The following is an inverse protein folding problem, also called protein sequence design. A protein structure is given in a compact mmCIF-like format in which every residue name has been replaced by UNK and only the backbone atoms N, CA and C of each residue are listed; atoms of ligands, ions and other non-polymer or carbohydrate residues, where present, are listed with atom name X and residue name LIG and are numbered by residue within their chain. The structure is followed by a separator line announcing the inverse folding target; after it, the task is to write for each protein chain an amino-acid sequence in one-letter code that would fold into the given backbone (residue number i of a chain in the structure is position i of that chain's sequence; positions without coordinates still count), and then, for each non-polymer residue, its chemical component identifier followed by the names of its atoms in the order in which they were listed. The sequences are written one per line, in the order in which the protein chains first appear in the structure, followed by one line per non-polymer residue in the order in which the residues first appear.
data_IF_468541427366
#
_entry.id   IF_468541427366
#
_cell.length_a   1.000
_cell.length_b   1.000
_cell.length_c   1.000
_cell.angle_alpha   90.00
_cell.angle_beta   90.00
_cell.angle_gamma   90.00
#
_symmetry.space_group_name_H-M   'P 1'
#
loop_
_entity.id
_entity.type
_entity.pdbx_description
1 polymer ?
#
# COMPACT_ATOMS: atom_id res chain seq x y z
N UNK A 1 -14.01 -21.12 -23.10
CA UNK A 1 -12.65 -21.41 -23.09
C UNK A 1 -12.82 -22.97 -23.91
N UNK A 2 -11.63 -23.62 -24.92
CA UNK A 2 -11.53 -24.48 -25.08
C UNK A 2 -10.99 -25.69 -24.18
N UNK A 3 -10.69 -27.06 -24.39
CA UNK A 3 -10.32 -27.47 -23.40
C UNK A 3 -8.75 -27.40 -23.58
N UNK A 4 -8.36 -27.27 -24.55
CA UNK A 4 -6.89 -27.26 -25.03
C UNK A 4 -6.14 -25.83 -24.29
N UNK A 5 -6.94 -24.95 -24.63
CA UNK A 5 -7.02 -23.22 -24.22
C UNK A 5 -6.16 -23.46 -22.48
N UNK A 6 -7.12 -23.98 -22.08
CA UNK A 6 -7.45 -24.51 -20.42
C UNK A 6 -5.47 -25.03 -20.16
N UNK A 7 -5.34 -26.47 -20.98
CA UNK A 7 -4.25 -27.08 -20.84
C UNK A 7 -3.12 -26.12 -20.81
N UNK A 8 -3.16 -25.38 -22.04
CA UNK A 8 -1.95 -24.31 -22.33
C UNK A 8 -1.63 -23.50 -20.78
N UNK A 9 -2.93 -22.80 -20.44
CA UNK A 9 -2.72 -21.80 -19.52
C UNK A 9 -2.11 -22.28 -17.90
N UNK A 10 -2.62 -23.63 -17.85
CA UNK A 10 -2.11 -24.26 -16.61
C UNK A 10 -0.76 -24.48 -16.44
N UNK A 11 -0.24 -25.01 -18.13
CA UNK A 11 1.18 -25.38 -18.36
C UNK A 11 1.92 -23.96 -18.17
N UNK A 12 1.10 -23.23 -18.75
CA UNK A 12 1.94 -21.33 -18.69
C UNK A 12 2.45 -20.69 -17.25
N UNK A 13 1.44 -21.49 -16.77
CA UNK A 13 1.52 -21.16 -14.96
C UNK A 13 2.34 -22.26 -14.03
N UNK A 14 2.00 -23.34 -14.52
CA UNK A 14 3.41 -23.80 -13.77
C UNK A 14 4.72 -23.29 -14.41
N UNK A 15 4.89 -22.82 -15.78
CA UNK A 15 6.23 -22.74 -15.97
C UNK A 15 6.75 -21.45 -15.70
N UNK A 16 5.86 -20.49 -14.84
CA UNK A 16 6.02 -19.05 -14.66
C UNK A 16 6.44 -19.55 -13.08
N UNK A 17 5.98 -20.42 -12.37
CA UNK A 17 6.14 -20.41 -11.22
C UNK A 17 6.97 -20.56 -11.13
N UNK A 18 7.66 -21.88 -11.26
CA UNK A 18 9.32 -22.58 -11.58
C UNK A 18 10.22 -21.80 -11.79
N UNK A 19 9.83 -20.90 -12.66
CA UNK A 19 11.03 -19.99 -13.02
C UNK A 19 11.11 -18.84 -11.84
N UNK A 20 10.09 -18.37 -11.18
CA UNK A 20 9.74 -17.69 -10.19
C UNK A 20 10.57 -17.96 -9.13
N UNK A 21 10.28 -19.34 -8.94
CA UNK A 21 11.42 -20.06 -7.71
C UNK A 21 13.02 -19.74 -7.90
N UNK A 22 13.01 -20.28 -8.99
CA UNK A 22 14.71 -19.80 -9.39
C UNK A 22 14.64 -18.46 -9.22
N UNK A 23 14.00 -17.56 -10.07
CA UNK A 23 14.28 -15.97 -9.39
C UNK A 23 14.70 -15.44 -8.61
N UNK A 24 13.79 -16.68 -7.60
CA UNK A 24 13.72 -16.40 -5.88
C UNK A 24 14.84 -16.31 -5.76
N UNK A 25 15.66 -18.01 -6.06
CA UNK A 25 16.83 -18.46 -5.30
C UNK A 25 18.62 -17.55 -6.02
N UNK A 26 17.69 -17.51 -7.17
CA UNK A 26 19.05 -16.70 -7.98
C UNK A 26 18.68 -15.19 -7.07
N UNK A 27 18.06 -14.17 -6.16
CA UNK A 27 17.80 -13.01 -5.39
C UNK A 27 18.85 -13.27 -4.16
N UNK A 28 18.33 -14.24 -3.57
CA UNK A 28 18.80 -15.09 -2.03
C UNK A 28 20.17 -14.78 -2.18
N UNK A 29 20.90 -15.66 -3.44
CA UNK A 29 22.31 -16.01 -3.65
C UNK A 29 22.91 -14.53 -4.36
N UNK A 30 22.41 -13.70 -4.88
CA UNK A 30 22.94 -11.70 -5.24
C UNK A 30 22.72 -11.65 -3.38
N UNK A 31 22.39 -11.53 -2.59
CA UNK A 31 22.17 -11.13 -1.24
C UNK A 31 23.48 -11.57 -0.80
N UNK A 32 23.82 -12.62 -0.43
CA UNK A 32 24.68 -13.58 0.30
C UNK A 32 26.13 -13.05 -0.20
N UNK A 33 26.08 -12.81 -1.47
CA UNK A 33 27.50 -11.94 -2.13
C UNK A 33 27.61 -10.45 -1.86
N UNK A 34 26.50 -10.08 -1.72
CA UNK A 34 26.90 -8.16 -1.34
C UNK A 34 26.31 -7.51 -2.11
N UNK A 35 24.89 -8.39 -3.33
CA UNK A 35 24.37 -7.69 -3.99
C UNK A 35 23.15 -7.23 -3.73
N UNK A 36 22.99 -6.41 -3.05
CA UNK A 36 21.45 -6.26 -2.52
C UNK A 36 20.57 -5.62 -3.35
N UNK A 37 20.99 -4.52 -3.92
CA UNK A 37 20.01 -3.98 -4.67
C UNK A 37 19.57 -4.96 -5.93
N UNK A 38 20.53 -5.40 -6.27
CA UNK A 38 20.36 -6.44 -7.49
C UNK A 38 19.63 -7.71 -7.01
N UNK A 39 19.33 -8.14 -5.31
CA UNK A 39 18.66 -8.76 -5.11
C UNK A 39 17.57 -8.55 -5.12
N UNK A 40 17.04 -7.17 -4.67
CA UNK A 40 15.92 -6.37 -4.29
C UNK A 40 14.85 -6.22 -5.63
N UNK A 41 15.79 -6.10 -6.83
CA UNK A 41 15.25 -6.05 -8.44
C UNK A 41 14.74 -7.60 -8.80
N UNK A 42 15.20 -8.15 -8.20
CA UNK A 42 15.08 -9.63 -8.90
C UNK A 42 13.61 -10.11 -7.76
N UNK A 43 13.34 -9.18 -6.98
CA UNK A 43 12.03 -9.62 -6.21
C UNK A 43 10.45 -9.12 -6.98
N UNK A 44 10.52 -8.18 -7.80
CA UNK A 44 10.05 -7.65 -8.51
C UNK A 44 9.55 -8.57 -10.03
N UNK A 45 10.77 -8.76 -10.54
CA UNK A 45 10.81 -10.19 -11.59
C UNK A 45 9.87 -11.34 -10.99
N UNK A 46 10.53 -11.79 -9.84
CA UNK A 46 9.37 -13.02 -8.96
C UNK A 46 7.78 -12.78 -9.16
N UNK A 47 7.72 -11.40 -8.64
CA UNK A 47 5.66 -10.73 -8.23
C UNK A 47 5.78 -10.98 -9.90
N UNK A 48 6.41 -10.62 -10.92
CA UNK A 48 5.80 -10.61 -12.16
C UNK A 48 5.56 -11.51 -12.67
N UNK A 49 6.31 -12.46 -12.57
CA UNK A 49 5.74 -14.07 -13.27
C UNK A 49 5.29 -14.84 -12.36
N UNK A 50 4.82 -14.77 -11.01
CA UNK A 50 4.31 -15.64 -10.21
C UNK A 50 3.99 -14.42 -8.99
N UNK A 51 2.38 -13.57 -9.03
CA UNK A 51 1.89 -12.66 -8.82
C UNK A 51 1.63 -13.51 -6.99
N UNK A 52 1.58 -14.59 -6.85
CA UNK A 52 1.11 -14.96 -5.40
C UNK A 52 2.23 -15.48 -4.68
N UNK A 53 3.54 -15.80 -5.01
CA UNK A 53 4.86 -15.95 -4.35
C UNK A 53 5.39 -15.62 -3.37
N UNK A 54 4.46 -16.05 -2.20
CA UNK A 54 4.28 -15.59 -1.07
C UNK A 54 5.77 -15.41 -0.20
N UNK A 55 6.94 -15.86 -0.63
CA UNK A 55 8.08 -14.91 0.07
C UNK A 55 8.32 -13.70 -0.45
N UNK A 56 7.83 -13.55 -1.58
CA UNK A 56 8.55 -12.51 -2.62
C UNK A 56 7.85 -11.49 -2.41
N UNK A 57 6.38 -11.62 -2.05
CA UNK A 57 5.17 -10.51 -1.67
C UNK A 57 5.84 -10.17 -0.29
N UNK A 58 6.34 -10.72 0.98
CA UNK A 58 6.35 -11.05 2.45
C UNK A 58 8.22 -10.01 2.28
N UNK A 59 8.43 -10.50 1.48
CA UNK A 59 10.14 -9.17 0.87
C UNK A 59 9.76 -7.82 0.96
N UNK A 60 8.81 -8.00 -0.02
CA UNK A 60 8.11 -6.25 -0.24
C UNK A 60 7.28 -5.90 1.16
N UNK A 61 7.31 -6.43 1.93
CA UNK A 61 6.04 -6.12 3.30
C UNK A 61 4.92 -6.18 2.88
N UNK A 62 4.51 -7.06 2.13
CA UNK A 62 2.97 -7.17 1.92
C UNK A 62 2.79 -8.39 2.66
N UNK A 63 1.72 -8.88 3.33
CA UNK A 63 1.05 -10.02 3.78
C UNK A 63 -0.44 -10.10 2.97
N UNK A 64 -1.05 -11.33 3.37
CA UNK A 64 -2.43 -11.73 2.36
C UNK A 64 -3.34 -11.61 3.18
N UNK A 65 -4.50 -10.62 2.66
CA UNK A 65 -5.73 -9.86 3.23
C UNK A 65 -6.82 -11.40 3.00
N UNK A 66 -7.58 -11.25 3.67
CA UNK A 66 -8.59 -12.19 2.81
C UNK A 66 -9.83 -11.74 3.51
N UNK A 67 -10.26 -10.44 2.64
CA UNK A 67 -11.76 -9.84 2.20
C UNK A 67 -12.92 -10.56 2.83
N UNK A 68 -13.65 -10.08 4.12
CA UNK A 68 -14.92 -11.21 4.65
C UNK A 68 -16.09 -10.71 3.92
N UNK A 69 -15.95 -10.00 3.20
CA UNK A 69 -17.25 -9.78 2.14
C UNK A 69 -17.26 -10.66 1.03
N UNK A 70 -15.87 -11.39 0.72
CA UNK A 70 -15.43 -11.83 -0.75
C UNK A 70 -15.70 -13.93 0.17
N UNK A 71 -15.65 -13.70 1.37
CA UNK A 71 -15.90 -15.38 1.85
C UNK A 71 -16.91 -16.41 1.09
N UNK A 72 -17.50 -15.76 0.40
CA UNK A 72 -18.52 -16.82 -0.24
C UNK A 72 -17.99 -16.81 -1.91
N UNK A 73 -17.36 -15.85 -2.37
CA UNK A 73 -16.39 -16.07 -3.67
C UNK A 73 -15.57 -17.13 -3.73
N UNK A 74 -15.68 -18.27 -4.57
CA UNK A 74 -15.11 -19.34 -4.58
C UNK A 74 -13.89 -19.29 -5.35
N UNK A 75 -13.49 -18.12 -6.00
CA UNK A 75 -11.92 -17.75 -6.97
C UNK A 75 -11.41 -16.68 -6.15
N UNK A 76 -12.08 -16.16 -5.30
CA UNK A 76 -10.99 -15.38 -4.22
C UNK A 76 -10.61 -16.15 -3.54
N UNK A 77 -8.31 -16.08 -3.82
CA UNK A 77 -7.87 -16.13 -3.11
C UNK A 77 -7.16 -15.41 -1.97
N UNK A 78 -7.68 -14.55 -1.84
CA UNK A 78 -7.26 -13.12 -0.78
C UNK A 78 -6.21 -11.98 -2.22
N UNK A 79 -5.90 -11.15 -0.91
CA UNK A 79 -4.87 -10.03 -1.26
C UNK A 79 -3.77 -9.87 -1.08
N UNK A 80 -2.71 -9.50 -1.56
CA UNK A 80 -1.69 -9.16 -1.07
C UNK A 80 -1.83 -7.33 -0.82
N UNK A 81 -1.55 -7.08 0.61
CA UNK A 81 -1.62 -5.40 1.03
C UNK A 81 -0.51 -5.51 1.90
N UNK A 82 -0.39 -4.04 2.18
CA UNK A 82 0.52 -3.53 3.19
C UNK A 82 -0.10 -3.98 4.53
N UNK A 83 0.66 -4.15 5.35
CA UNK A 83 0.25 -4.16 6.76
C UNK A 83 -0.85 -2.39 7.66
N UNK A 84 -0.06 -1.50 7.35
CA UNK A 84 -1.08 -0.49 6.90
C UNK A 84 -2.77 -0.53 6.02
N UNK A 85 -2.78 -0.98 5.14
CA UNK A 85 -4.35 -1.48 4.21
C UNK A 85 -4.87 -2.43 4.86
N UNK A 86 -4.34 -3.44 5.45
CA UNK A 86 -4.51 -4.81 6.12
C UNK A 86 -5.17 -4.05 7.29
N UNK A 87 -4.36 -2.83 8.40
CA UNK A 87 -5.41 -2.63 9.04
C UNK A 87 -6.51 -1.56 9.00
N UNK A 88 -6.33 -1.06 8.05
CA UNK A 88 -7.07 -0.06 7.45
C UNK A 88 -8.74 -0.60 7.70
N UNK A 89 -8.62 -2.27 6.20
CA UNK A 89 -9.71 -3.19 6.17
C UNK A 89 -10.44 -4.09 7.59
N UNK A 90 -9.22 -4.57 8.30
CA UNK A 90 -10.06 -5.42 9.31
C UNK A 90 -10.53 -4.67 10.65
N UNK A 91 -10.26 -3.67 11.14
CA UNK A 91 -10.73 -2.67 11.58
C UNK A 91 -12.47 -3.09 12.14
N UNK A 92 -12.99 -2.79 13.68
CA UNK A 92 -14.05 -3.10 13.58
C UNK A 92 -15.06 -2.08 12.86
N UNK A 93 -14.35 -0.65 12.03
CA UNK A 93 -14.73 0.49 11.54
C UNK A 93 -14.04 -0.17 10.34
N UNK A 94 -14.46 -1.05 9.32
CA UNK A 94 -13.38 -1.06 8.54
C UNK A 94 -13.68 0.43 7.16
N UNK A 95 -12.30 0.50 6.55
CA UNK A 95 -12.27 1.57 6.32
C UNK A 95 -12.12 1.05 4.42
N UNK A 96 -12.40 1.85 3.60
CA UNK A 96 -12.07 1.74 2.31
C UNK A 96 -11.22 2.51 1.41
N UNK A 97 -10.78 2.72 1.05
CA UNK A 97 -9.83 3.74 0.22
C UNK A 97 -10.64 3.93 -1.14
N UNK A 98 -10.97 4.97 -0.54
CA UNK A 98 -11.63 6.13 -1.87
C UNK A 98 -10.87 6.96 -2.93
N UNK A 99 -10.96 7.22 -4.30
CA UNK A 99 -9.58 7.66 -5.28
C UNK A 99 -9.73 9.77 -5.09
N UNK A 100 -10.85 10.10 -4.34
CA UNK A 100 -10.72 11.02 -4.05
C UNK A 100 -11.22 11.51 -2.34
N UNK A 101 -11.05 10.86 -1.23
CA UNK A 101 -11.17 11.16 -0.16
C UNK A 101 -10.50 10.04 0.43
N UNK A 102 -9.56 9.50 0.12
CA UNK A 102 -8.71 8.38 1.09
C UNK A 102 -9.23 7.50 1.91
N UNK A 103 -8.74 7.18 2.76
CA UNK A 103 -9.51 6.47 3.50
C UNK A 103 -10.98 6.94 4.61
N UNK A 104 -11.54 5.61 4.02
CA UNK A 104 -12.54 6.54 4.60
C UNK A 104 -13.78 5.41 5.33
N UNK A 105 -15.05 5.16 5.90
CA UNK A 105 -15.70 4.46 6.66
C UNK A 105 -16.10 3.39 5.31
N UNK A 106 -16.34 2.26 5.23
CA UNK A 106 -16.79 1.80 3.79
C UNK A 106 -18.39 2.06 4.13
N UNK A 107 -19.23 2.19 5.19
CA UNK A 107 -20.54 2.26 5.56
C UNK A 107 -21.09 4.08 5.06
N UNK A 108 -19.94 5.01 4.72
CA UNK A 108 -19.77 6.44 5.19
C UNK A 108 -19.71 6.91 3.02
N UNK A 109 -19.68 6.29 2.50
CA UNK A 109 -19.25 6.52 1.02
C UNK A 109 -20.08 7.11 0.04
N UNK A 110 -21.45 6.72 0.22
CA UNK A 110 -22.16 7.19 -0.31
C UNK A 110 -22.41 9.06 0.17
N UNK A 111 -22.32 9.05 2.20
CA UNK A 111 -22.78 10.40 2.14
C UNK A 111 -21.57 11.36 2.05
N UNK A 112 -19.92 10.83 1.55
CA UNK A 112 -19.12 11.73 1.02
C UNK A 112 -19.55 12.08 -0.20
N UNK A 113 -19.76 11.16 -1.06
CA UNK A 113 -20.11 11.34 -2.27
C UNK A 113 -21.46 12.00 -2.43
N UNK A 114 -22.33 12.35 -1.46
CA UNK A 114 -23.36 13.39 -2.04
C UNK A 114 -23.00 14.77 -1.18
N UNK A 115 -21.34 15.09 -0.66
CA UNK A 115 -20.84 15.98 -0.64
C UNK A 115 -21.05 16.08 1.38
N UNK A 116 -21.08 15.53 2.14
CA UNK A 116 -21.20 15.32 3.45
C UNK A 116 -20.12 14.74 4.19
N UNK A 117 -19.88 15.60 5.13
CA UNK A 117 -18.26 15.02 5.91
C UNK A 117 -18.38 15.07 7.47
N UNK A 118 -17.81 14.03 8.00
CA UNK A 118 -18.10 14.15 9.40
C UNK A 118 -17.04 15.33 10.03
N UNK A 119 -17.69 16.00 10.74
CA UNK A 119 -17.01 16.97 11.76
C UNK A 119 -17.61 17.05 13.56
N UNK A 120 -16.90 16.44 14.47
CA UNK A 120 -16.76 16.64 15.77
C UNK A 120 -18.22 16.02 16.10
N UNK A 121 -18.86 14.41 15.46
CA UNK A 121 -19.54 13.56 15.72
C UNK A 121 -20.61 13.74 14.94
N UNK A 122 -20.94 15.15 13.99
CA UNK A 122 -21.90 15.70 12.91
C UNK A 122 -21.50 15.11 11.56
N UNK A 123 -22.73 15.28 10.51
CA UNK A 123 -22.58 15.24 9.40
C UNK A 123 -22.93 16.86 8.62
N UNK A 124 -21.61 17.48 8.18
CA UNK A 124 -22.04 18.98 7.84
C UNK A 124 -21.23 18.93 6.08
N UNK A 125 -22.15 19.34 5.61
CA UNK A 125 -21.86 20.00 4.06
C UNK A 125 -20.17 20.25 3.75
N UNK A 126 -19.78 19.25 2.76
CA UNK A 126 -18.23 19.93 2.37
C UNK A 126 -17.65 21.23 2.02
N UNK A 127 -18.74 22.02 1.65
CA UNK A 127 -18.48 23.84 2.02
C UNK A 127 -18.39 24.32 3.36
N UNK A 128 -19.14 23.59 4.36
CA UNK A 128 -19.09 24.02 5.94
C UNK A 128 -17.64 23.74 6.02
N UNK A 129 -17.34 22.16 5.86
CA UNK A 129 -16.14 21.63 6.24
C UNK A 129 -15.01 22.79 5.68
N UNK A 130 -14.77 22.62 4.28
CA UNK A 130 -13.45 23.51 4.02
C UNK A 130 -13.43 25.07 4.38
N UNK A 131 -14.75 25.59 5.07
CA UNK A 131 -14.42 26.95 6.00
C UNK A 131 -13.97 26.56 6.85
N UNK A 132 -14.54 25.63 8.00
CA UNK A 132 -13.86 25.41 9.34
C UNK A 132 -12.12 24.92 9.58
N UNK A 133 -12.13 24.25 7.89
CA UNK A 133 -10.54 23.61 7.63
C UNK A 133 -9.49 24.88 6.98
N UNK A 134 -10.54 25.60 6.66
CA UNK A 134 -8.82 27.29 6.43
C UNK A 134 -8.32 27.43 7.62
N UNK A 135 -8.52 27.28 8.63
CA UNK A 135 -7.71 27.49 9.62
C UNK A 135 -6.86 26.05 9.69
N UNK A 136 -5.29 26.05 9.44
CA UNK A 136 -4.64 24.60 9.54
C UNK A 136 -4.44 24.05 10.53
N UNK A 137 -4.97 24.53 12.17
CA UNK A 137 -5.17 23.75 13.09
C UNK A 137 -5.95 22.89 13.26
N UNK A 138 -7.14 22.60 12.34
CA UNK A 138 -7.99 21.90 11.95
C UNK A 138 -7.88 21.50 10.26
N UNK A 139 -6.28 21.15 10.16
CA UNK A 139 -6.43 20.84 8.75
C UNK A 139 -6.99 19.05 8.43
N UNK A 140 -7.58 19.18 6.82
CA UNK A 140 -7.29 17.45 6.65
C UNK A 140 -5.85 16.52 7.30
N UNK A 141 -6.17 15.72 7.43
CA UNK A 141 -5.32 14.86 7.38
C UNK A 141 -5.26 13.33 6.80
N UNK A 142 -4.74 13.13 5.90
CA UNK A 142 -4.44 12.08 5.10
C UNK A 142 -3.65 11.42 5.18
N UNK A 143 -3.90 10.28 6.54
CA UNK A 143 -2.57 9.36 6.17
C UNK A 143 -2.74 8.04 4.90
N UNK A 144 -1.83 7.56 4.57
CA UNK A 144 -1.14 7.05 3.69
C UNK A 144 0.05 5.89 4.68
N UNK A 145 0.43 4.75 3.91
CA UNK A 145 1.54 3.47 4.24
C UNK A 145 3.05 4.23 4.78
N UNK A 146 3.15 5.36 4.19
CA UNK A 146 4.59 6.10 4.54
C UNK A 146 4.51 7.39 5.14
N UNK A 147 3.29 8.46 4.97
CA UNK A 147 3.45 9.34 4.64
C UNK A 147 1.83 9.90 5.93
N UNK A 148 1.60 11.06 6.41
CA UNK A 148 0.87 11.67 6.85
C UNK A 148 0.61 13.01 6.29
N UNK A 149 0.01 13.22 5.16
CA UNK A 149 -0.16 14.73 4.68
C UNK A 149 -1.51 15.49 5.47
N UNK A 150 -1.06 16.61 5.74
CA UNK A 150 -2.13 17.54 6.48
C UNK A 150 -1.90 19.01 5.84
N UNK A 151 -3.18 19.30 5.20
CA UNK A 151 -3.40 20.30 4.36
C UNK A 151 -4.67 21.34 4.46
N UNK A 152 -4.38 22.45 4.65
CA UNK A 152 -5.80 23.25 4.60
C UNK A 152 -6.79 23.76 2.94
N UNK A 153 -5.73 22.90 1.86
CA UNK A 153 -6.11 23.48 0.48
C UNK A 153 -7.61 22.38 0.27
N UNK A 154 -7.40 21.06 0.11
CA UNK A 154 -8.75 20.82 0.13
C UNK A 154 -8.79 19.00 0.67
N UNK A 155 -9.60 18.10 0.94
CA UNK A 155 -9.11 16.71 1.30
C UNK A 155 -8.78 15.96 0.07
N UNK A 156 -9.41 16.38 -0.91
CA UNK A 156 -9.21 16.09 -3.05
C UNK A 156 -7.72 15.96 -2.89
N UNK A 157 -7.09 17.15 -2.57
CA UNK A 157 -5.85 17.80 -3.28
C UNK A 157 -4.32 17.02 -2.41
N UNK A 158 -5.22 16.88 -0.72
CA UNK A 158 -4.61 16.13 0.20
C UNK A 158 -4.30 14.22 -0.59
N UNK A 159 -5.17 13.71 -0.98
CA UNK A 159 -5.55 12.67 -1.31
C UNK A 159 -4.64 12.24 -2.63
N UNK A 160 -5.01 13.59 -3.87
CA UNK A 160 -4.10 13.43 -4.91
C UNK A 160 -2.22 13.33 -4.36
N UNK A 161 -2.18 14.23 -3.23
CA UNK A 161 -0.41 14.35 -2.83
C UNK A 161 0.11 12.94 -2.34
N UNK A 162 -0.67 12.75 -1.40
CA UNK A 162 -0.67 11.27 -0.66
C UNK A 162 -0.27 10.16 -1.40
N UNK A 163 -1.12 10.21 -2.82
CA UNK A 163 -1.13 9.19 -3.85
C UNK A 163 0.53 9.60 -4.81
N UNK A 164 0.77 10.40 -4.96
CA UNK A 164 1.92 10.87 -6.21
C UNK A 164 2.93 10.53 -4.70
N UNK A 165 3.21 10.81 -3.46
CA UNK A 165 3.95 10.56 -2.36
C UNK A 165 4.27 9.00 -2.48
N UNK A 166 3.29 8.39 -2.17
CA UNK A 166 3.25 6.78 -2.06
C UNK A 166 3.67 6.09 -3.64
N UNK A 167 3.27 6.48 -5.03
CA UNK A 167 4.33 6.08 -5.97
C UNK A 167 5.48 6.91 -5.81
N UNK A 168 5.77 8.13 -5.82
CA UNK A 168 6.98 8.23 -6.02
C UNK A 168 8.10 7.44 -5.02
N UNK A 169 7.61 6.87 -3.72
CA UNK A 169 8.16 6.12 -2.56
C UNK A 169 8.07 4.77 -3.28
N UNK A 170 7.62 3.97 -3.58
CA UNK A 170 7.53 2.99 -4.15
C UNK A 170 8.90 2.71 -5.36
N UNK A 171 8.64 4.09 -6.10
CA UNK A 171 10.15 3.84 -7.26
C UNK A 171 11.13 4.30 -6.97
N UNK A 172 11.20 5.06 -5.36
CA UNK A 172 12.26 5.30 -4.88
C UNK A 172 12.78 3.77 -4.33
N UNK A 173 12.19 2.93 -3.30
CA UNK A 173 12.64 1.83 -3.04
C UNK A 173 12.63 1.12 -3.69
N UNK A 174 12.46 0.85 -5.22
CA UNK A 174 12.41 -0.30 -6.28
C UNK A 174 14.21 -0.15 -6.84
N UNK A 175 14.33 1.34 -7.07
CA UNK A 175 15.25 1.92 -7.80
C UNK A 175 16.64 1.88 -6.37
N UNK A 176 16.50 2.06 -5.25
CA UNK A 176 17.51 2.69 -4.41
C UNK A 176 17.24 1.73 -3.23
N UNK A 177 16.84 0.51 -3.14
CA UNK A 177 16.93 -0.46 -1.98
C UNK A 177 18.31 -0.38 -0.94
N UNK A 178 19.12 -0.42 -1.67
CA UNK A 178 20.49 -0.25 -0.73
C UNK A 178 21.12 0.95 -0.31
N UNK A 179 19.92 2.35 -0.21
CA UNK A 179 20.50 3.26 0.39
C UNK A 179 19.43 3.73 0.96
N UNK A 180 17.97 2.62 1.26
CA UNK A 180 17.39 3.17 2.68
C UNK A 180 17.69 2.15 3.69
N UNK A 181 18.13 0.93 3.12
CA UNK A 181 18.29 -0.32 3.41
C UNK A 181 19.82 -0.38 3.93
N UNK A 182 20.44 -0.71 4.88
CA UNK A 182 21.57 -1.56 4.98
C UNK A 182 21.44 -2.84 4.54
N UNK A 183 22.31 -3.68 4.05
CA UNK A 183 22.74 -4.88 3.09
C UNK A 183 22.39 -5.74 4.64
N UNK A 184 22.04 -5.51 5.59
CA UNK A 184 21.84 -6.77 6.85
C UNK A 184 20.33 -6.16 7.19
N UNK A 185 20.00 -4.99 6.76
CA UNK A 185 18.49 -5.29 7.25
C UNK A 185 17.75 -5.72 6.19
N UNK A 186 18.19 -5.31 4.89
CA UNK A 186 17.60 -5.98 3.11
C UNK A 186 17.97 -7.88 3.51
N UNK A 187 18.89 -8.29 4.14
CA UNK A 187 19.36 -9.43 4.24
C UNK A 187 18.19 -9.89 5.60
N UNK A 188 18.28 -9.43 6.93
CA UNK A 188 16.89 -9.96 7.65
C UNK A 188 15.67 -10.07 7.31
N UNK A 189 15.18 -8.94 5.92
CA UNK A 189 13.48 -9.33 5.59
C UNK A 189 13.95 -10.68 4.96
N UNK A 190 14.99 -11.08 3.80
CA UNK A 190 14.43 -12.20 3.69
C UNK A 190 14.61 -13.37 4.18
N UNK A 191 15.74 -12.96 5.33
CA UNK A 191 15.61 -14.54 5.98
C UNK A 191 14.39 -14.53 7.16
N UNK A 192 13.41 -13.78 7.22
CA UNK A 192 11.88 -13.35 7.84
C UNK A 192 10.90 -13.20 7.18
N UNK A 193 11.28 -13.53 6.04
CA UNK A 193 9.98 -13.80 4.82
C UNK A 193 9.47 -14.86 4.82
N UNK A 194 8.06 -14.34 4.68
CA UNK A 194 7.05 -15.67 5.13
C UNK A 194 6.59 -16.02 6.92
N UNK A 195 7.34 -14.99 7.68
CA UNK A 195 6.59 -15.12 9.17
C UNK A 195 5.95 -13.91 8.97
N UNK A 196 4.92 -13.87 9.95
CA UNK A 196 4.29 -12.87 10.30
C UNK A 196 4.75 -11.94 10.73
N UNK A 197 5.00 -10.59 10.11
CA UNK A 197 5.59 -9.40 11.13
C UNK A 197 4.85 -9.19 11.82
N UNK A 198 5.49 -8.65 13.06
CA UNK A 198 5.16 -8.13 14.13
C UNK A 198 5.11 -6.37 12.95
N UNK A 199 4.02 -6.16 13.15
CA UNK A 199 3.54 -4.31 12.43
C UNK A 199 4.62 -3.49 13.26
N UNK A 200 6.01 -3.30 12.70
CA UNK A 200 6.41 -2.02 13.25
C UNK A 200 5.79 -0.97 13.08
N UNK A 201 5.06 -0.81 13.92
CA UNK A 201 4.14 0.97 14.21
C UNK A 201 5.45 1.72 13.24
N UNK A 202 5.92 2.00 12.29
CA UNK A 202 6.21 2.84 11.21
C UNK A 202 5.47 4.62 11.53
N UNK A 203 6.44 5.57 12.24
CA UNK A 203 6.02 6.39 12.41
C UNK A 203 5.87 7.49 10.61
N UNK A 204 4.61 7.68 10.15
CA UNK A 204 4.61 7.80 9.02
C UNK A 204 5.45 9.45 8.57
N UNK A 205 6.12 9.78 8.21
CA UNK A 205 6.27 10.59 7.46
C UNK A 205 5.32 12.14 7.58
N UNK A 206 5.39 12.90 8.39
CA UNK A 206 4.25 14.51 8.34
C UNK A 206 4.72 15.18 6.77
N UNK A 207 3.83 15.56 6.19
CA UNK A 207 4.11 16.57 5.43
C UNK A 207 2.31 17.58 5.41
N UNK A 208 3.31 18.94 5.71
CA UNK A 208 2.38 19.97 5.73
C UNK A 208 2.60 20.52 4.31
N UNK A 209 1.43 21.10 3.76
CA UNK A 209 0.76 21.45 2.52
C UNK A 209 -0.20 22.23 3.04
N UNK A 210 0.22 23.47 2.75
CA UNK A 210 -0.27 24.94 3.16
C UNK A 210 -1.31 25.19 1.91
N UNK A 211 -2.18 25.99 2.06
CA UNK A 211 -2.94 26.50 0.57
C UNK A 211 -2.44 27.95 0.63
N UNK A 212 -1.38 28.78 1.40
CA UNK A 212 -0.94 30.22 0.95
C UNK A 212 0.72 29.72 1.31
N UNK A 213 1.90 30.59 0.53
CA UNK A 213 2.69 30.66 1.06
C UNK A 213 3.42 31.45 2.40
N UNK A 214 2.29 32.15 2.84
CA UNK A 214 2.81 33.38 3.58
C UNK A 214 2.89 31.56 5.55
N UNK A 215 1.60 30.68 5.34
CA UNK A 215 1.64 29.68 6.31
C UNK A 215 2.96 29.18 6.94
N UNK A 216 3.63 28.95 5.25
CA UNK A 216 5.01 27.98 5.44
C UNK A 216 6.00 29.21 6.73
N UNK A 217 5.86 30.16 6.20
CA UNK A 217 6.96 31.31 6.93
C UNK A 217 7.05 31.02 8.51
#
# INVERSE_FOLDING_TARGET
MTSDEHVWRQRLQKLREERAGEIYTLARSSLRAGFPSLAFSMIADVVRLDPDHRFARSVLGQEQFNDPTRREDPQYAGEWVSPFEKQMRSGAKPQIRHPEFGWIPAASVSRYENGQRPWKGDWISSEKEAELRRDFRNAWEIPSEHFLVRTNVSLEEGVQLSTKLEIFHAWLQQNFAAFFDTPKSLQERFEKAGRPASARKARPLEIHYYATRDEYQ
#
